data_IF_004846004855
#
_entry.id   IF_004846004855
#
_cell.length_a   1.000
_cell.length_b   1.000
_cell.length_c   1.000
_cell.angle_alpha   90.00
_cell.angle_beta   90.00
_cell.angle_gamma   90.00
#
_symmetry.space_group_name_H-M   'P 1'
#
loop_
_entity.id
_entity.type
_entity.pdbx_description
1 polymer ?
#
# COMPACT_ATOMS: atom_id res chain seq x y z
N UNK A 1 -22.48 -21.87 5.17
CA UNK A 1 -21.27 -21.90 3.69
C UNK A 1 -19.99 -22.84 3.95
N UNK A 2 -19.61 -22.53 5.37
CA UNK A 2 -18.44 -23.35 5.75
C UNK A 2 -19.03 -24.79 7.02
N UNK A 3 -19.98 -24.98 6.42
CA UNK A 3 -20.47 -26.49 7.61
C UNK A 3 -21.27 -27.49 6.13
N UNK A 4 -20.71 -28.45 6.30
CA UNK A 4 -21.05 -29.85 5.30
C UNK A 4 -19.60 -30.32 5.14
N UNK A 5 -19.33 -31.61 3.95
CA UNK A 5 -18.50 -32.15 3.54
C UNK A 5 -17.66 -31.42 2.67
N UNK A 6 -18.23 -30.22 2.31
CA UNK A 6 -17.39 -29.30 1.23
C UNK A 6 -16.20 -28.60 2.01
N UNK A 7 -16.90 -27.79 3.13
CA UNK A 7 -16.31 -27.30 4.50
C UNK A 7 -15.08 -28.41 4.86
N UNK A 8 -15.45 -29.63 4.95
CA UNK A 8 -14.43 -30.20 5.91
C UNK A 8 -13.54 -30.82 4.58
N UNK A 9 -13.63 -30.87 3.38
CA UNK A 9 -12.72 -30.95 2.08
C UNK A 9 -11.40 -29.79 1.86
N UNK A 10 -12.31 -28.56 2.37
CA UNK A 10 -11.31 -27.79 2.40
C UNK A 10 -10.37 -27.39 3.53
N UNK A 11 -10.90 -27.80 4.91
CA UNK A 11 -10.06 -27.70 5.90
C UNK A 11 -8.94 -28.66 5.89
N UNK A 12 -9.22 -30.19 5.31
CA UNK A 12 -8.26 -30.94 4.72
C UNK A 12 -7.38 -30.47 4.21
N UNK A 13 -7.55 -29.84 3.00
CA UNK A 13 -6.63 -29.76 2.12
C UNK A 13 -5.46 -28.32 2.86
N UNK A 14 -6.76 -27.51 3.30
CA UNK A 14 -5.95 -26.71 4.01
C UNK A 14 -4.59 -27.31 5.18
N UNK A 15 -5.12 -27.77 5.72
CA UNK A 15 -3.69 -29.11 7.02
C UNK A 15 -2.77 -29.46 6.21
N UNK A 16 -3.54 -30.30 4.84
CA UNK A 16 -2.34 -30.96 3.84
C UNK A 16 -1.19 -29.47 3.48
N UNK A 17 -1.92 -28.57 2.54
CA UNK A 17 -0.81 -27.73 2.34
C UNK A 17 -0.59 -27.52 3.51
N UNK A 18 -0.74 -26.90 4.67
CA UNK A 18 -0.03 -26.51 5.90
C UNK A 18 -0.88 -25.09 6.37
N UNK A 19 -1.21 -24.95 7.48
CA UNK A 19 -2.20 -23.97 8.06
C UNK A 19 -1.19 -22.66 7.97
N UNK A 20 -0.24 -22.65 8.07
CA UNK A 20 1.35 -21.75 7.74
C UNK A 20 1.41 -21.12 6.51
N UNK A 21 1.11 -22.07 5.28
CA UNK A 21 1.22 -21.79 3.91
C UNK A 21 -0.29 -21.21 3.33
N UNK A 22 -1.31 -21.32 3.95
CA UNK A 22 -2.84 -20.60 3.90
C UNK A 22 -2.74 -19.85 4.52
N UNK A 23 -2.24 -19.50 5.86
CA UNK A 23 -2.27 -18.37 6.71
C UNK A 23 -1.10 -17.61 6.96
N UNK A 24 -0.43 -16.80 6.30
CA UNK A 24 0.75 -16.07 6.56
C UNK A 24 0.91 -14.83 6.57
N UNK A 25 0.96 -14.47 7.98
CA UNK A 25 0.76 -13.05 8.80
C UNK A 25 -0.30 -12.22 8.18
N UNK A 26 -0.78 -11.41 9.39
CA UNK A 26 -1.67 -10.51 9.36
C UNK A 26 -1.55 -9.83 7.93
N UNK A 27 -2.52 -10.17 6.67
CA UNK A 27 -2.40 -9.48 6.05
C UNK A 27 -3.20 -8.31 5.59
N UNK A 28 -3.08 -7.10 6.24
CA UNK A 28 -3.97 -6.08 6.02
C UNK A 28 -4.04 -5.58 4.84
N UNK A 29 -3.72 -5.56 3.61
CA UNK A 29 -4.12 -4.83 2.35
C UNK A 29 -3.47 -5.57 1.32
N UNK A 30 -3.84 -5.81 0.32
CA UNK A 30 -3.44 -6.15 -0.85
C UNK A 30 -4.17 -5.44 -1.81
N UNK A 31 -3.12 -5.23 -2.98
CA UNK A 31 -3.77 -4.82 -4.15
C UNK A 31 -3.71 -5.53 -5.54
N UNK A 32 -4.10 -4.95 -6.50
CA UNK A 32 -3.88 -5.87 -7.91
C UNK A 32 -2.82 -5.01 -8.23
N UNK A 33 -2.46 -4.81 -9.54
CA UNK A 33 -1.56 -4.33 -10.51
C UNK A 33 -2.72 -4.12 -11.46
N UNK A 34 -2.46 -2.54 -11.74
CA UNK A 34 -3.42 -1.87 -12.65
C UNK A 34 -2.94 -0.72 -13.83
N UNK A 35 -3.26 -1.04 -15.21
CA UNK A 35 -2.96 -0.86 -16.27
C UNK A 35 -3.76 -0.31 -17.54
N UNK A 36 -3.07 0.99 -17.71
CA UNK A 36 -3.79 1.44 -18.93
C UNK A 36 -3.13 1.58 -20.28
N UNK A 37 -1.73 0.72 -20.28
CA UNK A 37 -1.58 0.10 -21.53
C UNK A 37 -1.03 -1.29 -21.50
N UNK A 38 -0.76 -2.58 -21.95
CA UNK A 38 -0.56 -3.87 -21.66
C UNK A 38 0.91 -3.60 -20.77
N UNK A 39 1.99 -2.97 -21.16
CA UNK A 39 3.26 -2.41 -20.78
C UNK A 39 3.19 -1.74 -19.84
N UNK A 40 2.10 -0.69 -19.60
CA UNK A 40 2.33 1.13 -18.88
C UNK A 40 1.72 0.29 -17.47
N UNK A 41 1.81 0.51 -16.28
CA UNK A 41 1.95 0.77 -14.53
C UNK A 41 0.70 2.14 -14.94
N UNK A 42 -0.22 1.89 -14.23
CA UNK A 42 -1.10 3.36 -14.02
C UNK A 42 -1.18 3.90 -12.82
N UNK A 43 -1.44 3.26 -11.63
CA UNK A 43 -1.53 3.57 -10.53
C UNK A 43 -0.20 3.96 -9.90
N UNK A 44 1.02 5.16 -10.69
CA UNK A 44 2.07 5.68 -9.41
C UNK A 44 1.75 6.60 -8.91
N UNK A 45 0.63 7.22 -8.40
CA UNK A 45 0.29 7.98 -7.59
C UNK A 45 -0.18 7.54 -6.03
N UNK A 46 -0.96 5.95 -6.27
CA UNK A 46 -1.43 5.79 -4.88
C UNK A 46 0.05 4.71 -4.63
N UNK A 47 0.76 4.25 -5.48
CA UNK A 47 1.70 3.13 -4.88
C UNK A 47 2.97 3.84 -4.52
N UNK A 48 2.76 3.10 -3.50
CA UNK A 48 4.50 2.99 -3.29
C UNK A 48 5.33 2.20 -2.87
N UNK A 49 6.46 2.27 -2.89
CA UNK A 49 7.76 0.97 -2.24
C UNK A 49 7.52 0.95 -1.26
N UNK A 50 8.49 0.37 -0.52
CA UNK A 50 8.54 -0.52 0.97
C UNK A 50 8.40 0.93 2.08
N UNK A 51 10.05 1.44 1.12
CA UNK A 51 10.59 2.46 1.92
C UNK A 51 9.49 4.26 1.84
N UNK A 52 8.55 3.92 0.80
CA UNK A 52 7.52 5.37 0.45
C UNK A 52 8.05 6.25 -0.66
N UNK A 53 9.47 5.76 -1.02
CA UNK A 53 9.77 6.13 -2.88
C UNK A 53 8.73 6.02 -3.69
N UNK A 54 8.30 6.83 -4.74
CA UNK A 54 7.47 6.94 -5.65
C UNK A 54 7.93 5.76 -6.45
N UNK A 55 7.53 5.34 -7.35
CA UNK A 55 7.31 4.19 -8.27
C UNK A 55 8.20 4.92 -9.24
N UNK A 56 9.03 4.08 -10.23
CA UNK A 56 10.08 4.83 -11.19
C UNK A 56 9.10 5.03 -12.50
N UNK A 57 9.86 5.20 -13.89
CA UNK A 57 9.18 4.94 -15.04
C UNK A 57 8.15 3.70 -14.69
N UNK A 58 7.07 3.90 -15.25
CA UNK A 58 5.49 2.83 -15.22
C UNK A 58 5.81 1.74 -16.37
N UNK A 59 7.04 1.10 -16.57
CA UNK A 59 7.37 0.33 -17.01
C UNK A 59 8.29 -0.76 -16.37
N UNK A 60 8.08 -2.31 -16.21
CA UNK A 60 8.64 -3.12 -15.54
C UNK A 60 10.05 -2.95 -15.14
N UNK A 61 10.05 -3.30 -13.57
CA UNK A 61 9.52 -3.86 -12.64
C UNK A 61 8.89 -2.60 -11.56
N UNK A 62 8.40 -1.45 -12.55
CA UNK A 62 7.53 -0.57 -11.80
C UNK A 62 8.43 0.32 -10.78
N UNK A 63 8.97 -0.60 -10.17
CA UNK A 63 9.36 0.02 -8.72
C UNK A 63 11.20 0.70 -8.75
N UNK A 64 11.25 1.45 -8.73
CA UNK A 64 12.64 2.15 -9.22
C UNK A 64 14.00 1.38 -8.63
N UNK A 65 15.31 1.37 -8.52
CA UNK A 65 16.40 1.06 -7.84
C UNK A 65 17.09 2.02 -7.03
N UNK A 66 16.47 2.30 -6.23
CA UNK A 66 17.03 3.21 -5.23
C UNK A 66 16.82 2.75 -3.58
N UNK A 67 17.16 2.87 -2.74
CA UNK A 67 17.31 2.41 -1.04
C UNK A 67 18.00 1.23 -1.26
N UNK A 68 16.78 0.32 -0.39
CA UNK A 68 17.30 -1.37 -0.19
C UNK A 68 16.45 -1.48 -1.42
N UNK A 69 15.64 -1.11 -2.28
CA UNK A 69 14.76 -1.64 -3.39
C UNK A 69 13.84 -3.02 -3.43
N UNK A 70 13.21 -3.18 -1.93
CA UNK A 70 12.53 -3.72 -1.62
C UNK A 70 12.08 -4.34 -2.47
N UNK A 71 10.62 -3.87 -2.53
CA UNK A 71 9.50 -3.76 -3.69
C UNK A 71 9.72 -4.37 -4.81
N UNK A 72 11.24 -3.74 -5.35
CA UNK A 72 11.75 -3.95 -7.16
C UNK A 72 12.12 -5.35 -6.75
N UNK A 73 12.59 -5.46 -5.95
CA UNK A 73 13.90 -7.18 -5.79
C UNK A 73 12.22 -7.90 -5.29
N UNK A 74 11.35 -7.57 -5.12
CA UNK A 74 10.33 -8.51 -4.49
C UNK A 74 9.42 -8.79 -6.50
N UNK A 75 9.38 -7.82 -6.76
CA UNK A 75 8.71 -8.31 -8.31
C UNK A 75 10.07 -8.65 -9.31
N UNK A 76 11.34 -8.40 -8.90
CA UNK A 76 11.94 -9.37 -10.09
C UNK A 76 12.18 -10.95 -9.19
N UNK A 77 11.64 -11.03 -7.99
CA UNK A 77 12.18 -12.49 -7.53
C UNK A 77 10.49 -13.19 -8.23
N UNK A 78 9.67 -12.49 -8.27
CA UNK A 78 8.26 -13.23 -9.10
C UNK A 78 7.67 -13.55 -7.67
N UNK A 79 7.44 -12.60 -6.54
CA UNK A 79 6.83 -12.76 -5.48
C UNK A 79 5.20 -12.55 -5.90
N UNK A 80 4.45 -13.39 -5.28
CA UNK A 80 3.30 -13.01 -4.88
C UNK A 80 2.40 -12.36 -3.97
N UNK A 81 3.50 -12.04 -3.03
CA UNK A 81 3.52 -10.47 -2.01
C UNK A 81 4.57 -9.53 -2.29
N UNK A 82 4.40 -8.92 -2.88
CA UNK A 82 5.53 -7.33 -2.78
C UNK A 82 5.02 -6.72 -2.24
N UNK A 83 6.04 -6.51 -0.92
CA UNK A 83 5.92 -5.48 0.44
C UNK A 83 5.73 -4.01 -0.84
N UNK A 84 4.81 -3.36 0.23
CA UNK A 84 4.39 -1.47 -0.36
C UNK A 84 3.98 -1.20 0.75
N UNK A 85 4.60 -0.23 0.53
CA UNK A 85 3.88 0.94 1.79
C UNK A 85 2.28 1.37 1.44
N UNK A 86 2.01 1.78 0.64
CA UNK A 86 0.42 1.76 -0.30
C UNK A 86 0.19 1.55 -1.38
N UNK A 87 -1.03 0.92 -1.84
CA UNK A 87 -1.27 0.52 -3.23
C UNK A 87 -2.55 0.90 -3.49
N UNK A 88 -2.86 0.93 -4.48
CA UNK A 88 -4.65 0.80 -4.86
C UNK A 88 -5.06 -0.17 -6.51
N UNK A 89 -4.32 0.07 -6.98
CA UNK A 89 -4.22 -1.22 -8.23
C UNK A 89 -5.52 -1.47 -8.78
N UNK A 90 -6.56 -0.72 -8.71
CA UNK A 90 -7.91 -1.12 -9.82
C UNK A 90 -8.48 -1.88 -9.16
N UNK A 91 -8.35 -3.05 -7.65
CA UNK A 91 -9.16 -3.32 -7.32
C UNK A 91 -7.77 -3.51 -6.14
N UNK A 92 -8.57 -3.81 -4.34
CA UNK A 92 -8.16 -3.51 -3.28
C UNK A 92 -8.74 -5.04 -2.59
N UNK A 93 -8.34 -5.41 -1.61
CA UNK A 93 -8.74 -6.13 -0.44
C UNK A 93 -8.09 -5.48 0.72
N UNK A 94 -8.82 -5.37 1.92
CA UNK A 94 -8.54 -4.93 2.77
C UNK A 94 -8.78 -6.50 4.20
N UNK A 95 -8.62 -6.15 5.27
CA UNK A 95 -8.61 -6.69 6.34
C UNK A 95 -9.75 -6.46 7.23
N UNK A 96 -11.13 -6.70 6.88
CA UNK A 96 -12.19 -6.41 7.37
C UNK A 96 -12.29 -6.05 8.99
N UNK A 97 -11.32 -6.71 9.86
CA UNK A 97 -11.14 -6.19 11.22
C UNK A 97 -10.90 -4.76 11.61
N UNK A 98 -10.07 -4.37 10.61
CA UNK A 98 -9.66 -2.85 10.68
C UNK A 98 -10.98 -1.94 10.45
N UNK A 99 -11.70 -2.52 10.03
CA UNK A 99 -12.90 -1.45 9.54
C UNK A 99 -14.41 -2.26 10.33
N UNK A 100 -14.58 -2.89 11.63
CA UNK A 100 -15.12 -3.09 12.80
C UNK A 100 -15.09 -2.86 13.84
N UNK A 101 -16.09 -2.10 14.68
CA UNK A 101 -16.01 -2.02 15.98
C UNK A 101 -15.18 -3.38 16.69
N UNK A 102 -14.18 -2.87 17.41
CA UNK A 102 -14.01 -3.78 18.59
C UNK A 102 -15.18 -4.96 19.34
N UNK A 103 -15.00 -6.24 19.14
CA UNK A 103 -16.02 -7.10 19.82
C UNK A 103 -15.50 -7.09 20.81
N UNK A 104 -14.81 -6.44 21.84
CA UNK A 104 -14.20 -6.73 23.12
C UNK A 104 -14.57 -5.30 23.72
N UNK A 105 -15.22 -5.34 24.63
CA UNK A 105 -15.51 -3.73 25.68
C UNK A 105 -14.46 -3.93 27.03
N UNK A 106 -13.03 -4.71 26.03
CA UNK A 106 -11.87 -4.16 27.46
C UNK A 106 -11.37 -2.89 26.89
N UNK A 107 -11.68 -1.97 27.83
CA UNK A 107 -10.89 -0.88 27.79
C UNK A 107 -9.54 -1.11 28.63
N UNK A 108 -8.72 -0.94 27.29
CA UNK A 108 -7.14 -1.26 27.59
C UNK A 108 -7.22 0.41 27.82
N UNK A 109 -6.85 0.60 29.19
CA UNK A 109 -6.61 2.27 29.73
C UNK A 109 -5.07 3.00 28.47
N UNK A 110 -5.17 3.22 27.62
CA UNK A 110 -4.50 4.35 27.08
C UNK A 110 -3.83 4.64 27.41
N UNK A 111 -2.74 4.71 28.68
CA UNK A 111 -1.76 5.30 29.15
C UNK A 111 -0.47 5.79 28.60
N UNK A 112 -0.26 5.58 27.62
CA UNK A 112 0.91 5.81 26.29
C UNK A 112 0.32 7.18 25.24
N UNK A 113 1.14 8.47 25.21
CA UNK A 113 0.66 9.38 24.92
C UNK A 113 0.86 9.49 23.28
N UNK A 114 1.12 8.37 22.87
CA UNK A 114 1.10 7.65 21.61
C UNK A 114 -0.53 7.34 20.80
N UNK A 115 -1.60 8.34 20.27
CA UNK A 115 -2.67 8.39 20.08
C UNK A 115 -2.28 7.14 18.56
N UNK A 116 -2.07 5.90 18.93
CA UNK A 116 -2.90 5.05 17.43
C UNK A 116 -4.18 5.14 17.11
N UNK A 117 -4.21 5.31 15.70
CA UNK A 117 -5.70 5.27 14.88
C UNK A 117 -6.43 4.44 15.77
N UNK A 118 -7.90 4.63 16.17
CA UNK A 118 -8.39 3.94 17.00
C UNK A 118 -9.28 3.16 15.56
N UNK A 119 -9.65 1.83 15.93
CA UNK A 119 -10.65 1.24 15.49
C UNK A 119 -12.43 1.47 15.08
N UNK A 120 -13.02 1.57 14.42
CA UNK A 120 -12.95 1.37 13.10
C UNK A 120 -12.31 2.53 12.48
N UNK A 121 -11.13 2.16 11.69
CA UNK A 121 -10.95 2.95 10.40
C UNK A 121 -11.86 3.59 9.59
N UNK A 122 -11.76 4.29 9.12
CA UNK A 122 -12.77 5.30 8.05
C UNK A 122 -11.24 5.56 6.53
N UNK A 123 -11.67 5.74 5.78
CA UNK A 123 -11.58 6.15 4.47
C UNK A 123 -11.48 7.70 4.61
N UNK A 124 -10.85 8.76 4.38
CA UNK A 124 -10.70 9.79 4.87
C UNK A 124 -9.85 10.57 3.82
N UNK A 125 -10.16 11.92 3.66
CA UNK A 125 -9.15 12.74 2.63
C UNK A 125 -8.45 14.18 2.89
N UNK A 126 -7.35 14.43 2.70
CA UNK A 126 -6.79 15.44 2.89
C UNK A 126 -7.77 16.98 2.73
N UNK A 127 -8.04 18.02 3.42
CA UNK A 127 -8.91 19.21 3.67
C UNK A 127 -7.92 20.44 2.46
N UNK A 128 -6.60 20.12 2.38
CA UNK A 128 -6.15 20.95 1.40
C UNK A 128 -6.26 20.83 0.29
N UNK A 129 -6.65 21.60 -0.42
CA UNK A 129 -7.23 22.16 -1.62
C UNK A 129 -5.57 21.34 -2.94
N UNK A 130 -4.96 21.15 -2.64
CA UNK A 130 -3.93 20.39 -3.53
C UNK A 130 -3.94 18.90 -3.11
N UNK A 131 -3.85 17.78 -4.07
CA UNK A 131 -4.17 16.67 -4.06
C UNK A 131 -2.83 15.79 -3.28
N UNK A 132 -2.44 16.46 -2.62
CA UNK A 132 -1.33 16.25 -2.32
C UNK A 132 -1.48 14.16 -1.46
N UNK A 133 -2.26 14.01 -1.49
CA UNK A 133 -2.84 12.39 -0.65
C UNK A 133 -4.27 12.04 -0.96
N UNK A 134 -4.76 11.04 -1.70
CA UNK A 134 -5.85 10.89 -1.56
C UNK A 134 -6.20 9.88 -0.71
N UNK A 135 -7.54 9.55 -0.94
CA UNK A 135 -8.02 8.20 0.22
C UNK A 135 -7.30 7.00 0.07
N UNK A 136 -6.78 6.62 -0.76
CA UNK A 136 -6.27 5.32 -1.25
C UNK A 136 -4.18 5.45 -0.80
N UNK A 137 -4.01 6.49 -0.51
CA UNK A 137 -3.09 6.64 0.13
C UNK A 137 -2.96 6.49 1.94
N UNK A 138 -4.12 7.48 2.34
CA UNK A 138 -3.93 8.01 3.84
C UNK A 138 -4.59 6.11 4.59
N UNK A 139 -5.67 5.56 3.93
CA UNK A 139 -5.90 4.10 4.51
C UNK A 139 -5.10 3.60 4.66
N UNK A 140 -3.73 3.69 4.38
CA UNK A 140 -2.81 2.73 4.41
C UNK A 140 -2.00 3.42 5.16
N UNK A 141 -1.71 4.50 5.31
CA UNK A 141 -0.90 5.13 6.64
C UNK A 141 -2.01 4.90 8.12
N UNK A 142 -2.98 5.11 7.78
CA UNK A 142 -4.13 4.88 8.76
C UNK A 142 -3.98 3.04 9.46
N UNK A 143 -4.17 1.71 8.44
CA UNK A 143 -3.48 0.62 8.62
C UNK A 143 -2.20 0.72 9.82
N UNK A 144 -1.14 1.16 8.96
CA UNK A 144 -0.16 1.23 9.82
C UNK A 144 -0.15 1.68 10.78
N UNK A 145 -0.44 2.96 11.65
CA UNK A 145 -0.73 3.67 12.53
C UNK A 145 -1.38 3.03 13.67
N UNK A 146 -2.18 1.86 13.07
CA UNK A 146 -3.35 1.33 14.14
C UNK A 146 -3.20 0.45 14.83
N UNK A 147 -3.35 0.42 15.98
CA UNK A 147 -2.87 -0.90 17.44
C UNK A 147 -2.56 -2.15 16.94
N UNK A 148 -3.41 -2.39 15.96
CA UNK A 148 -3.75 -3.89 15.63
C UNK A 148 -2.18 -4.44 14.67
N UNK A 149 -1.23 -2.87 13.81
CA UNK A 149 0.05 -2.72 13.45
C UNK A 149 1.06 -3.56 14.89
N UNK A 150 0.92 -3.51 15.81
CA UNK A 150 1.73 -3.24 16.81
C UNK A 150 1.73 -4.84 18.01
N UNK A 151 0.12 -5.43 17.57
CA UNK A 151 -0.19 -6.56 18.36
C UNK A 151 0.36 -7.93 17.69
N UNK A 152 0.81 -8.25 16.97
CA UNK A 152 1.14 -9.39 16.43
C UNK A 152 2.67 -9.57 15.77
N UNK A 153 3.86 -8.95 15.85
CA UNK A 153 4.84 -9.35 14.98
C UNK A 153 5.90 -8.63 15.17
N UNK A 154 6.01 -7.04 16.16
CA UNK A 154 6.92 -6.68 16.90
C UNK A 154 8.25 -7.70 17.76
N UNK A 155 7.21 -8.38 18.50
CA UNK A 155 8.03 -9.20 19.33
C UNK A 155 9.08 -10.32 19.21
N UNK A 156 8.83 -10.93 17.89
CA UNK A 156 9.21 -11.95 17.09
C UNK A 156 10.57 -11.45 16.92
N UNK A 157 11.44 -11.97 17.69
CA UNK A 157 12.80 -11.88 16.85
C UNK A 157 13.36 -12.75 16.16
N UNK A 158 13.23 -11.37 14.50
CA UNK A 158 13.75 -11.77 13.92
C UNK A 158 13.18 -11.69 12.72
N UNK A 159 11.53 -10.95 13.02
CA UNK A 159 10.26 -10.52 12.07
C UNK A 159 10.97 -9.20 10.83
N UNK A 160 10.93 -9.53 10.00
CA UNK A 160 11.10 -8.41 8.47
C UNK A 160 10.56 -6.84 9.43
N UNK A 161 11.25 -5.81 9.64
CA UNK A 161 11.01 -4.29 9.76
C UNK A 161 10.41 -3.56 8.75
N UNK A 162 10.12 -3.96 7.41
CA UNK A 162 9.47 -3.32 6.25
C UNK A 162 8.37 -4.37 6.17
N UNK A 163 7.88 -5.29 6.43
CA UNK A 163 6.49 -5.57 6.40
C UNK A 163 5.21 -4.93 6.90
N UNK A 164 4.89 -4.44 6.52
CA UNK A 164 3.82 -3.60 7.28
C UNK A 164 2.87 -4.50 7.54
N UNK A 165 2.42 -5.64 6.70
CA UNK A 165 1.56 -6.55 6.32
C UNK A 165 0.81 -5.77 5.14
N UNK A 166 1.24 -5.25 4.30
CA UNK A 166 0.70 -4.32 3.41
C UNK A 166 1.78 -4.80 1.57
N UNK A 167 0.70 -5.37 0.62
CA UNK A 167 0.99 -6.01 -0.44
C UNK A 167 0.55 -5.62 -1.58
N UNK A 168 1.32 -6.06 -2.91
CA UNK A 168 0.46 -5.92 -3.83
C UNK A 168 1.05 -7.18 -4.71
N UNK A 169 -0.17 -7.66 -5.63
CA UNK A 169 0.14 -8.76 -6.12
C UNK A 169 0.09 -8.37 -8.07
N UNK A 170 1.26 -8.98 -8.36
CA UNK A 170 1.79 -8.96 -9.92
C UNK A 170 0.90 -9.79 -10.66
N UNK A 171 0.28 -10.53 -10.13
CA UNK A 171 -0.54 -11.88 -11.07
C UNK A 171 -1.90 -11.60 -11.25
N UNK A 172 -2.14 -10.77 -10.35
CA UNK A 172 -3.41 -10.01 -10.07
C UNK A 172 -3.65 -9.20 -11.41
N UNK A 173 -4.30 -8.73 -12.66
CA UNK A 173 -3.89 -7.67 -13.53
C UNK A 173 -5.02 -6.95 -13.91
N UNK A 174 -5.34 -5.92 -13.50
CA UNK A 174 -6.33 -5.22 -13.68
C UNK A 174 -6.14 -4.42 -14.87
N UNK A 175 -7.44 -3.17 -15.34
CA UNK A 175 -6.73 -2.73 -16.73
C UNK A 175 -8.24 -1.79 -17.25
N UNK A 176 -8.17 -0.97 -17.76
CA UNK A 176 -9.42 0.37 -18.24
C UNK A 176 -9.94 -0.07 -19.16
N UNK A 177 -9.20 -1.24 -19.90
CA UNK A 177 -10.38 -1.85 -21.18
C UNK A 177 -9.97 -2.96 -21.53
N UNK A 178 -10.85 -3.73 -22.50
CA UNK A 178 -10.84 -4.72 -22.87
C UNK A 178 -9.95 -5.31 -23.66
N UNK A 179 -9.23 -3.97 -24.43
CA UNK A 179 -8.42 -4.14 -25.17
C UNK A 179 -7.24 -4.26 -24.84
N UNK A 180 -6.89 -3.82 -23.54
CA UNK A 180 -5.38 -3.91 -22.83
C UNK A 180 -5.69 -5.00 -22.19
N UNK A 181 -6.56 -5.86 -21.82
CA UNK A 181 -7.16 -6.72 -20.51
C UNK A 181 -6.71 -8.06 -21.93
N UNK A 182 -6.88 -7.96 -23.45
CA UNK A 182 -6.79 -9.44 -23.53
C UNK A 182 -5.27 -9.08 -24.09
N UNK A 183 -4.32 -8.32 -24.05
CA UNK A 183 -3.02 -8.06 -24.20
C UNK A 183 -1.96 -8.28 -23.16
N UNK A 184 -2.62 -8.06 -21.74
CA UNK A 184 -1.69 -8.25 -20.79
C UNK A 184 -0.97 -9.14 -20.39
N UNK A 185 -1.58 -10.36 -20.79
CA UNK A 185 -0.62 -12.24 -21.17
C UNK A 185 0.41 -11.69 -22.12
N UNK A 186 0.41 -11.50 -22.85
CA UNK A 186 1.25 -11.12 -23.98
C UNK A 186 2.70 -10.40 -23.03
N UNK A 187 2.28 -9.01 -22.70
CA UNK A 187 3.16 -8.21 -22.39
C UNK A 187 3.62 -8.52 -21.26
N UNK A 188 3.37 -8.98 -20.57
CA UNK A 188 3.83 -10.08 -19.24
C UNK A 188 4.95 -10.89 -19.70
N UNK A 189 4.91 -11.61 -20.91
CA UNK A 189 5.74 -12.46 -20.83
C UNK A 189 7.39 -11.70 -21.61
N UNK A 190 7.17 -10.81 -21.60
CA UNK A 190 8.32 -9.84 -22.94
C UNK A 190 9.00 -8.99 -21.48
N UNK A 191 7.89 -8.80 -20.76
CA UNK A 191 8.06 -7.74 -19.81
C UNK A 191 9.70 -7.69 -18.75
N UNK A 192 9.89 -8.90 -18.60
CA UNK A 192 11.12 -9.84 -17.82
C UNK A 192 12.52 -9.07 -18.60
N UNK A 193 12.15 -8.26 -19.67
CA UNK A 193 13.52 -8.15 -20.51
C UNK A 193 13.56 -6.64 -20.27
N UNK A 194 12.83 -5.96 -19.82
CA UNK A 194 13.14 -4.31 -19.25
C UNK A 194 13.31 -3.96 -18.03
N UNK A 195 14.14 -4.68 -17.35
CA UNK A 195 14.65 -4.20 -16.24
C UNK A 195 16.08 -3.10 -16.22
N UNK A 196 16.97 -3.50 -17.25
CA UNK A 196 17.44 -2.89 -17.44
C UNK A 196 17.50 -1.73 -18.25
N UNK A 197 16.40 -1.72 -19.33
CA UNK A 197 16.38 -0.35 -19.99
C UNK A 197 15.48 0.10 -18.59
N UNK A 198 14.48 0.34 -18.10
CA UNK A 198 13.83 0.61 -16.85
C UNK A 198 14.85 1.57 -16.03
N UNK A 199 16.09 1.13 -15.79
CA UNK A 199 17.18 1.63 -14.96
C UNK A 199 17.84 2.47 -15.79
N UNK A 200 18.36 2.40 -16.94
CA UNK A 200 18.40 3.47 -17.59
C UNK A 200 17.44 4.41 -17.62
N UNK A 201 16.67 4.37 -18.27
CA UNK A 201 15.34 5.58 -18.33
C UNK A 201 15.52 6.18 -16.97
N UNK A 202 15.40 5.67 -15.63
CA UNK A 202 14.89 6.13 -14.54
C UNK A 202 16.00 6.85 -14.29
N UNK A 203 17.53 6.71 -14.73
CA UNK A 203 18.47 7.68 -14.13
C UNK A 203 18.51 8.79 -15.00
N UNK A 204 18.01 8.86 -16.37
CA UNK A 204 17.92 9.83 -17.04
C UNK A 204 16.50 10.81 -16.89
N UNK A 205 15.94 9.70 -16.41
CA UNK A 205 14.34 10.81 -16.52
C UNK A 205 14.20 11.66 -14.64
N UNK A 206 15.56 10.88 -14.26
CA UNK A 206 15.54 11.35 -12.62
C UNK A 206 14.39 10.67 -11.82
N UNK A 207 14.32 9.48 -11.99
CA UNK A 207 13.08 8.94 -11.27
C UNK A 207 13.90 8.42 -10.01
N UNK A 208 13.15 7.72 -8.88
CA UNK A 208 11.79 8.30 -8.81
C UNK A 208 12.03 9.68 -7.98
N UNK A 209 10.52 10.07 -8.43
CA UNK A 209 10.48 12.12 -7.67
C UNK A 209 10.81 12.07 -6.59
N UNK A 210 11.44 13.02 -5.99
CA UNK A 210 11.18 13.41 -4.17
C UNK A 210 9.73 13.26 -4.10
N UNK A 211 9.89 13.37 -2.71
CA UNK A 211 8.74 13.38 -1.72
C UNK A 211 8.97 14.15 -1.02
N UNK A 212 8.66 14.92 -0.49
CA UNK A 212 8.72 15.53 0.33
C UNK A 212 8.74 14.88 2.36
N UNK A 213 7.37 14.01 2.21
CA UNK A 213 6.60 13.55 3.17
C UNK A 213 6.96 12.07 3.14
N UNK A 214 8.01 11.43 2.32
CA UNK A 214 7.94 10.46 2.34
C UNK A 214 8.53 9.55 4.07
N UNK A 215 9.83 10.70 4.57
CA UNK A 215 10.11 10.09 5.96
C UNK A 215 9.42 10.72 7.38
N UNK A 216 8.33 11.69 7.36
CA UNK A 216 7.84 11.70 7.87
C UNK A 216 7.27 10.62 9.44
N UNK A 217 7.19 10.98 10.46
CA UNK A 217 6.79 10.62 11.21
C UNK A 217 5.66 10.80 12.05
N UNK A 218 4.75 9.75 12.61
CA UNK A 218 3.67 10.29 13.24
C UNK A 218 4.03 10.97 14.33
N UNK A 219 3.59 12.48 15.21
CA UNK A 219 3.96 13.21 15.83
C UNK A 219 5.23 14.26 16.17
N UNK A 220 5.70 14.35 14.39
CA UNK A 220 6.72 15.27 14.63
C UNK A 220 6.05 16.51 13.86
N UNK A 221 7.09 17.48 14.29
CA UNK A 221 6.41 18.61 14.09
C UNK A 221 7.36 19.22 12.56
N UNK A 222 6.54 19.65 11.35
CA UNK A 222 7.19 19.46 10.46
C UNK A 222 6.56 21.19 9.71
N UNK A 223 7.45 22.19 9.15
CA UNK A 223 7.14 22.72 9.06
C UNK A 223 6.15 22.74 7.64
N UNK A 224 4.89 23.10 7.30
CA UNK A 224 3.79 23.10 6.66
C UNK A 224 3.62 24.11 5.44
N UNK A 225 3.37 24.33 4.26
CA UNK A 225 3.13 25.59 3.85
C UNK A 225 1.95 25.42 3.13
N UNK A 226 1.06 26.42 3.67
CA UNK A 226 0.01 26.03 3.77
C UNK A 226 -0.98 26.87 2.07
N UNK A 227 -1.84 26.83 1.87
CA UNK A 227 -2.39 27.78 0.68
C UNK A 227 -3.48 28.44 1.18
N UNK A 228 -3.29 29.91 1.19
CA UNK A 228 -4.14 30.94 1.46
C UNK A 228 -4.56 31.85 0.63
N UNK A 229 -6.01 31.50 0.46
CA UNK A 229 -6.74 32.25 -0.55
C UNK A 229 -6.70 33.73 0.08
N UNK A 230 -5.99 34.78 -1.21
CA UNK A 230 -6.46 35.82 -0.98
C UNK A 230 -8.05 37.23 -0.48
N UNK A 231 -8.52 35.79 -1.58
CA UNK A 231 -10.02 36.23 -2.31
C UNK A 231 -11.44 35.77 -0.98
N UNK A 232 -10.58 34.60 -0.20
CA UNK A 232 -11.60 34.23 0.51
C UNK A 232 -12.72 35.47 1.46
N UNK A 233 -11.59 36.26 2.00
CA UNK A 233 -12.44 37.39 2.80
C UNK A 233 -11.77 36.71 4.44
N UNK A 234 -11.72 35.38 4.49
CA UNK A 234 -11.52 35.00 5.85
C UNK A 234 -9.78 35.43 6.17
N UNK A 235 -9.48 35.66 7.67
CA UNK A 235 -8.47 35.90 8.18
C UNK A 235 -7.53 34.31 7.95
N UNK A 236 -5.91 34.65 8.11
CA UNK A 236 -5.20 33.19 7.94
C UNK A 236 -5.49 32.58 8.98
N UNK A 237 -5.87 32.43 10.10
CA UNK A 237 -5.88 31.60 11.21
C UNK A 237 -7.25 30.83 10.91
N UNK A 238 -8.33 31.88 10.41
CA UNK A 238 -9.36 30.73 10.20
C UNK A 238 -9.46 30.05 8.82
N UNK A 239 -8.82 30.20 8.06
CA UNK A 239 -8.22 29.01 6.67
C UNK A 239 -7.74 28.50 7.43
N UNK A 240 -6.61 28.39 8.30
CA UNK A 240 -6.13 27.34 8.79
C UNK A 240 -6.60 26.19 9.54
N UNK A 241 -7.67 26.88 10.22
CA UNK A 241 -8.47 26.17 11.63
C UNK A 241 -9.26 24.58 10.95
N UNK A 242 -10.00 25.13 8.98
CA UNK A 242 -10.12 23.91 8.48
C UNK A 242 -10.22 22.60 8.21
#
# INVERSE_FOLDING_TARGET
>A
LVRGAWGDGILKLVERIGVQRCFVSETKAVCATDFIAPWKYYDTFATRDTEGYSLGVPIFPWFANIGKAISRNDVLAGKDRVRVKSCWGGMVAFSGSLFQSPQTSESIPSSTPNKGVQLPLKFRSEKEPFWDSSECCLIHADIIASSQSSAGDQDQEGGDSWDTGIYMNPFVRVSYSARTQKWLWLAKRFEALLPIIQDIINRFAHMPRFNPRRAEVPGQIIPSKLWISSVSGKSEEEQVRI
#
